data_IF_260303703669
#
_entry.id   IF_260303703669
#
_cell.length_a   1.000
_cell.length_b   1.000
_cell.length_c   1.000
_cell.angle_alpha   90.00
_cell.angle_beta   90.00
_cell.angle_gamma   90.00
#
_symmetry.space_group_name_H-M   'P 1'
#
loop_
_entity.id
_entity.type
_entity.pdbx_description
1 polymer ?
#
# COMPACT_ATOMS: atom_id res chain seq x y z
N UNK A 1 3.96 12.74 0.35
CA UNK A 1 4.00 10.89 0.05
C UNK A 1 5.44 10.93 -1.03
N UNK A 2 6.08 9.49 -0.73
CA UNK A 2 7.25 9.85 -1.75
C UNK A 2 6.37 9.41 -3.35
N UNK A 3 7.10 10.68 -4.18
CA UNK A 3 6.32 10.31 -5.52
C UNK A 3 6.46 8.95 -6.40
N UNK A 4 7.92 7.95 -6.08
CA UNK A 4 6.81 6.77 -6.39
C UNK A 4 5.60 5.86 -5.85
N UNK A 5 5.73 6.23 -4.71
CA UNK A 5 4.22 5.99 -4.40
C UNK A 5 3.33 6.75 -4.53
N UNK A 6 3.35 8.02 -4.39
CA UNK A 6 2.23 8.39 -5.35
C UNK A 6 1.97 8.15 -6.61
N UNK A 7 2.83 7.95 -7.67
CA UNK A 7 2.80 7.35 -8.86
C UNK A 7 2.04 5.63 -8.86
N UNK A 8 2.55 4.54 -7.65
CA UNK A 8 2.10 3.55 -8.12
C UNK A 8 0.47 3.26 -7.95
N UNK A 9 0.27 4.68 -6.99
CA UNK A 9 -1.74 4.51 -6.30
C UNK A 9 -2.09 5.59 -7.33
N UNK A 10 -1.66 5.94 -7.88
CA UNK A 10 -2.04 6.92 -9.13
C UNK A 10 -1.88 6.11 -10.45
N UNK A 11 -1.10 5.49 -10.78
CA UNK A 11 -1.54 4.85 -12.28
C UNK A 11 -1.87 3.13 -11.91
N UNK A 12 -2.08 2.57 -10.84
CA UNK A 12 -2.91 1.11 -10.83
C UNK A 12 -3.94 1.36 -10.30
N UNK A 13 -5.12 0.82 -10.58
CA UNK A 13 -6.40 1.05 -10.19
C UNK A 13 -6.44 0.11 -8.73
N UNK A 14 -6.92 0.89 -8.18
CA UNK A 14 -7.16 0.21 -6.55
C UNK A 14 -7.22 -1.63 -6.26
N UNK A 15 -8.40 -2.01 -7.82
CA UNK A 15 -8.43 -3.48 -7.98
C UNK A 15 -6.72 -4.25 -7.66
N UNK A 16 -5.63 -3.75 -8.00
CA UNK A 16 -4.59 -4.24 -8.31
C UNK A 16 -3.42 -3.93 -6.95
N UNK A 17 -3.94 -3.34 -6.06
CA UNK A 17 -3.06 -2.78 -5.24
C UNK A 17 -3.00 -3.91 -4.06
N UNK A 18 -1.10 -4.25 -3.97
CA UNK A 18 -1.04 -4.73 -3.23
C UNK A 18 0.60 -4.45 -2.69
N UNK A 19 1.10 -5.32 -1.73
CA UNK A 19 2.24 -5.31 -1.37
C UNK A 19 3.53 -5.48 -2.40
N UNK A 20 3.04 -6.46 -2.80
CA UNK A 20 3.93 -6.78 -4.10
C UNK A 20 4.38 -6.58 -5.17
N UNK A 21 2.67 -5.80 -5.46
CA UNK A 21 3.02 -5.15 -7.04
C UNK A 21 3.37 -3.65 -6.96
N UNK A 22 3.39 -3.39 -5.59
CA UNK A 22 4.11 -2.04 -4.97
C UNK A 22 5.86 -2.64 -4.82
N UNK A 23 6.32 -3.32 -4.41
CA UNK A 23 7.99 -3.85 -4.46
C UNK A 23 8.10 -3.70 -5.66
N UNK A 24 7.52 -4.79 -6.27
CA UNK A 24 8.36 -4.94 -7.67
C UNK A 24 7.93 -3.20 -8.83
N UNK A 25 7.01 -2.33 -8.57
CA UNK A 25 6.72 -1.19 -9.23
C UNK A 25 7.69 -0.37 -8.41
N UNK A 26 8.75 -0.23 -7.47
CA UNK A 26 9.42 -0.07 -7.06
C UNK A 26 10.93 -0.21 -7.23
N UNK A 27 11.08 -1.70 -7.48
CA UNK A 27 12.36 -2.15 -7.79
C UNK A 27 12.55 -1.20 -9.62
N UNK A 28 11.15 -1.38 -10.19
CA UNK A 28 11.09 -1.14 -11.27
C UNK A 28 11.72 0.34 -12.11
N UNK A 29 11.75 1.00 -10.79
CA UNK A 29 11.77 2.46 -11.16
C UNK A 29 13.21 3.15 -10.46
N UNK A 30 14.02 1.88 -10.24
CA UNK A 30 15.46 2.01 -9.45
C UNK A 30 15.31 2.69 -8.05
N UNK A 31 13.95 2.41 -7.70
CA UNK A 31 13.78 2.66 -5.86
C UNK A 31 14.18 1.76 -5.07
N UNK A 32 15.69 1.47 -4.91
CA UNK A 32 16.81 0.81 -3.98
C UNK A 32 15.77 1.34 -2.12
N UNK A 33 14.69 0.03 -2.23
CA UNK A 33 14.12 0.57 -0.61
C UNK A 33 14.13 -0.72 0.15
N UNK A 34 15.01 -0.50 1.11
CA UNK A 34 14.45 -1.91 2.03
C UNK A 34 13.49 -2.28 1.81
N UNK A 35 13.13 -3.84 2.25
CA UNK A 35 12.20 -4.71 2.57
C UNK A 35 10.68 -3.73 3.25
N UNK A 36 11.54 -3.29 4.53
CA UNK A 36 10.73 -3.04 5.65
C UNK A 36 10.30 -1.40 5.30
N UNK A 37 11.14 -0.83 4.83
CA UNK A 37 10.88 0.72 4.62
C UNK A 37 9.94 0.79 2.95
N UNK A 38 10.14 -0.25 2.15
CA UNK A 38 8.63 -0.85 1.18
C UNK A 38 7.32 -1.07 1.77
N UNK A 39 7.10 -1.51 2.72
CA UNK A 39 6.47 -2.03 3.49
C UNK A 39 5.81 -0.60 4.61
N UNK A 40 6.96 -0.04 5.29
CA UNK A 40 6.39 1.13 6.00
C UNK A 40 5.65 2.20 5.22
N UNK A 41 5.96 2.18 3.88
CA UNK A 41 5.89 3.37 2.61
C UNK A 41 4.19 2.95 2.55
N UNK A 42 4.44 1.35 1.97
CA UNK A 42 3.24 1.17 1.50
C UNK A 42 1.92 0.85 2.46
N UNK A 43 1.83 0.75 3.69
CA UNK A 43 0.76 0.40 4.65
C UNK A 43 0.60 2.17 5.18
N UNK A 44 1.85 2.96 5.69
CA UNK A 44 1.10 4.10 5.98
C UNK A 44 0.39 4.69 4.81
N UNK A 45 1.01 4.76 3.64
CA UNK A 45 -0.52 5.21 2.38
C UNK A 45 -1.44 4.88 2.23
N UNK A 46 -1.81 3.75 2.55
CA UNK A 46 -3.31 2.89 2.37
C UNK A 46 -3.68 3.72 3.91
N UNK A 47 -2.89 3.73 4.89
CA UNK A 47 -4.20 4.60 6.08
C UNK A 47 -4.37 5.87 6.00
N UNK A 48 -3.27 6.57 5.08
CA UNK A 48 -4.06 8.01 4.90
C UNK A 48 -5.29 7.99 3.70
N UNK A 49 -4.80 7.03 2.51
CA UNK A 49 -6.22 6.66 1.60
C UNK A 49 -7.51 6.26 2.32
N UNK A 50 -7.36 5.64 3.19
CA UNK A 50 -8.10 5.23 3.89
C UNK A 50 -8.96 5.96 5.02
N UNK A 51 -8.31 6.90 5.24
CA UNK A 51 -8.83 8.24 5.96
C UNK A 51 -9.25 9.70 5.05
N UNK A 52 -8.53 9.49 4.01
CA UNK A 52 -9.41 10.32 3.11
C UNK A 52 -10.40 10.71 2.51
N UNK A 53 -11.85 11.62 3.10
CA UNK A 53 -12.90 12.26 2.56
C UNK A 53 -12.82 12.30 0.83
N UNK A 54 -11.98 12.91 0.14
CA UNK A 54 -12.02 13.35 -1.02
C UNK A 54 -11.57 11.81 -1.72
N UNK A 55 -11.06 10.82 -1.72
CA UNK A 55 -10.87 9.75 -2.35
C UNK A 55 -11.86 8.95 -2.12
N UNK A 56 -12.27 8.21 -3.44
CA UNK A 56 -13.70 7.52 -3.47
C UNK A 56 -13.35 6.15 -2.69
N UNK A 57 -14.99 6.01 -2.02
CA UNK A 57 -15.26 5.14 -1.33
C UNK A 57 -14.87 3.28 -1.65
N UNK A 58 -15.02 3.15 -2.83
CA UNK A 58 -14.13 1.88 -3.32
C UNK A 58 -12.71 1.70 -3.09
N UNK A 59 -11.66 2.82 -3.17
CA UNK A 59 -10.03 3.27 -2.79
C UNK A 59 -10.13 2.91 -1.28
N UNK A 60 -11.41 4.01 -0.61
CA UNK A 60 -10.93 3.72 1.11
C UNK A 60 -11.21 2.14 1.41
N UNK A 61 -11.97 1.47 0.55
CA UNK A 61 -12.21 0.52 1.01
C UNK A 61 -11.32 -0.71 1.21
N UNK A 62 -10.80 -0.57 0.12
CA UNK A 62 -9.76 -1.32 -0.59
C UNK A 62 -8.55 -1.37 -0.12
N UNK A 63 -8.39 0.18 0.50
CA UNK A 63 -7.39 0.09 1.52
C UNK A 63 -7.36 -0.36 3.14
N UNK A 64 -8.55 -0.18 3.46
CA UNK A 64 -9.05 -0.83 4.92
C UNK A 64 -8.93 -2.48 4.54
N UNK A 65 -9.27 -3.12 3.78
CA UNK A 65 -9.00 -4.50 3.39
C UNK A 65 -7.43 -5.20 3.44
N UNK A 66 -6.97 -4.36 2.64
CA UNK A 66 -5.33 -4.40 2.67
C UNK A 66 -5.12 -4.66 4.00
N UNK A 67 -5.51 -3.12 5.37
CA UNK A 67 -5.26 -3.35 6.30
C UNK A 67 -5.32 -4.10 7.41
N UNK A 68 -6.59 -4.61 6.98
CA UNK A 68 -7.03 -5.61 7.98
C UNK A 68 -6.52 -6.95 7.33
N UNK A 69 -6.08 -7.32 6.02
CA UNK A 69 -5.14 -8.53 6.06
C UNK A 69 -3.92 -8.73 6.27
N UNK A 70 -3.06 -6.96 6.63
CA UNK A 70 -2.10 -7.15 7.11
C UNK A 70 -2.17 -7.75 8.88
N UNK A 71 -3.01 -7.02 9.50
CA UNK A 71 -3.53 -7.58 11.03
C UNK A 71 -3.44 -8.61 11.14
N UNK A 72 -4.34 -9.30 9.94
CA UNK A 72 -4.56 -10.81 10.00
C UNK A 72 -3.70 -11.52 10.09
N UNK A 73 -2.17 -11.38 9.11
CA UNK A 73 -0.87 -11.81 9.21
C UNK A 73 -0.05 -11.77 10.24
N UNK A 74 -0.23 -10.70 10.54
CA UNK A 74 0.65 -10.36 12.02
C UNK A 74 -0.19 -11.10 13.29
N UNK A 75 -1.29 -11.45 13.22
CA UNK A 75 -2.02 -12.78 14.60
C UNK A 75 -1.58 -13.65 14.17
N UNK A 76 -1.66 -14.43 13.10
CA UNK A 76 -1.35 -15.55 12.53
C UNK A 76 0.15 -15.88 13.24
N UNK A 77 1.14 -14.91 12.71
CA UNK A 77 2.53 -15.04 12.60
C UNK A 77 3.28 -14.54 14.12
N UNK A 78 2.36 -14.34 15.22
CA UNK A 78 2.96 -14.02 16.48
C UNK A 78 2.26 -14.95 17.65
N UNK A 79 1.36 -15.92 16.86
CA UNK A 79 0.62 -16.52 17.82
C UNK A 79 1.14 -17.87 17.35
#
# INVERSE_FOLDING_TARGET
MNRSTERYFRFFTHKFWSLESFISFSIGNDEFVEKMEAHSRFYSSLRKISADTNTTQEARDRARKLLDKKKEWLRYYIS
#
